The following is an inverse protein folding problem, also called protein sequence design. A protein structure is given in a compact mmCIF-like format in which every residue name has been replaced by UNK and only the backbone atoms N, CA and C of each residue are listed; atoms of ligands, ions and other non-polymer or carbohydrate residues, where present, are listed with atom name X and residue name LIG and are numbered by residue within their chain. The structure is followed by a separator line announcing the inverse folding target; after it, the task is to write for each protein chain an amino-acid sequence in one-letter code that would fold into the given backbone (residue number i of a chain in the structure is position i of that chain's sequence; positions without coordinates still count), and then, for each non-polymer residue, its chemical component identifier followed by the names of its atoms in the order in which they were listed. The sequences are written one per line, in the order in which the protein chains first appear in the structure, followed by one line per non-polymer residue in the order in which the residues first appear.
data_IF_454451562185
#
_entry.id   IF_454451562185
#
_cell.length_a   1.000
_cell.length_b   1.000
_cell.length_c   1.000
_cell.angle_alpha   90.00
_cell.angle_beta   90.00
_cell.angle_gamma   90.00
#
_symmetry.space_group_name_H-M   'P 1'
#
loop_
_entity.id
_entity.type
_entity.pdbx_description
1 polymer ?
#
# COMPACT_ATOMS: atom_id res chain seq x y z
N UNK A 1 -30.27 10.02 35.94
CA UNK A 1 -29.60 11.19 35.41
C UNK A 1 -28.64 10.65 33.72
N UNK A 2 -28.51 11.48 33.21
CA UNK A 2 -27.71 11.31 31.27
C UNK A 2 -26.45 10.76 31.78
N UNK A 3 -25.69 9.76 30.98
CA UNK A 3 -24.06 9.78 31.29
C UNK A 3 -23.96 10.62 29.75
N UNK A 4 -22.47 10.97 29.68
CA UNK A 4 -21.86 11.71 28.37
C UNK A 4 -20.93 10.55 27.82
N UNK A 5 -20.67 10.05 26.83
CA UNK A 5 -19.97 9.20 26.09
C UNK A 5 -18.62 10.44 25.49
N UNK A 6 -17.20 9.92 26.20
CA UNK A 6 -16.24 10.94 25.83
C UNK A 6 -15.40 9.76 25.13
N UNK A 7 -14.95 10.33 23.91
CA UNK A 7 -13.88 9.63 23.15
C UNK A 7 -12.17 9.15 24.00
N UNK A 8 -11.09 8.35 24.39
CA UNK A 8 -10.43 8.24 24.42
C UNK A 8 -9.39 9.21 24.20
N UNK A 9 -9.72 9.81 22.76
CA UNK A 9 -9.07 10.88 22.36
C UNK A 9 -9.62 12.00 22.37
N UNK A 10 -10.26 12.51 23.60
CA UNK A 10 -10.75 13.85 24.30
C UNK A 10 -9.59 14.94 24.75
N UNK A 11 -9.44 15.84 23.96
CA UNK A 11 -8.77 16.61 24.47
C UNK A 11 -8.67 16.97 25.92
N UNK A 12 -7.80 17.84 26.97
CA UNK A 12 -7.75 17.28 28.25
C UNK A 12 -8.82 19.07 28.78
N UNK A 13 -8.93 19.83 27.62
CA UNK A 13 -10.11 21.35 28.17
C UNK A 13 -11.36 20.47 28.13
N UNK A 14 -11.82 20.06 27.27
CA UNK A 14 -13.50 19.34 27.01
C UNK A 14 -13.29 18.21 28.37
N UNK A 15 -12.45 17.42 28.39
CA UNK A 15 -13.18 16.64 29.25
C UNK A 15 -12.73 17.12 30.73
N UNK A 16 -12.19 17.93 30.81
CA UNK A 16 -12.07 18.57 32.40
C UNK A 16 -13.66 19.51 32.89
N UNK A 17 -14.36 19.54 31.83
CA UNK A 17 -15.92 20.31 31.87
C UNK A 17 -16.52 19.08 32.98
N UNK A 18 -16.57 18.09 32.76
CA UNK A 18 -17.26 16.85 33.57
C UNK A 18 -16.74 16.01 34.42
N UNK A 19 -17.30 16.03 35.88
CA UNK A 19 -17.20 15.26 36.56
C UNK A 19 -17.06 13.46 36.52
N UNK A 20 -16.14 13.04 36.53
CA UNK A 20 -15.99 11.29 35.89
C UNK A 20 -17.37 10.75 36.29
N UNK A 21 -18.72 10.87 37.44
CA UNK A 21 -19.14 10.29 37.16
C UNK A 21 -20.20 10.59 36.31
N UNK A 22 -20.77 11.85 35.35
CA UNK A 22 -20.93 11.83 34.72
C UNK A 22 -20.97 11.67 33.11
N UNK A 23 -19.52 10.98 33.45
CA UNK A 23 -19.40 10.35 31.43
C UNK A 23 -18.88 8.87 31.51
N UNK A 24 -19.24 8.30 30.62
CA UNK A 24 -18.12 7.39 29.90
C UNK A 24 -16.91 7.66 29.08
N UNK A 25 -15.62 6.68 29.40
CA UNK A 25 -14.61 7.15 28.77
C UNK A 25 -14.36 6.00 27.48
N UNK A 26 -14.63 5.79 26.57
CA UNK A 26 -14.59 4.99 25.87
C UNK A 26 -14.26 5.04 23.99
N UNK A 27 -13.89 4.07 23.39
CA UNK A 27 -13.53 4.45 22.05
C UNK A 27 -15.16 5.32 21.71
N UNK A 28 -14.79 5.93 20.38
CA UNK A 28 -16.06 6.36 19.52
C UNK A 28 -16.84 5.56 18.75
N UNK A 29 -18.18 5.19 19.18
CA UNK A 29 -18.93 4.56 17.95
C UNK A 29 -18.83 5.13 17.03
N UNK A 30 -18.42 5.71 16.22
CA UNK A 30 -18.23 6.40 14.66
C UNK A 30 -17.24 5.61 14.42
N UNK A 31 -16.01 6.03 15.31
CA UNK A 31 -15.04 4.87 15.10
C UNK A 31 -14.80 3.63 14.98
N UNK A 32 -15.66 3.27 14.77
CA UNK A 32 -15.84 1.61 15.21
C UNK A 32 -16.93 1.28 13.77
N UNK A 33 -17.60 1.56 13.79
CA UNK A 33 -18.70 2.03 12.29
C UNK A 33 -18.09 1.93 10.97
N UNK A 34 -17.52 3.24 11.18
CA UNK A 34 -17.12 3.62 9.58
C UNK A 34 -15.44 2.80 8.94
N UNK A 35 -15.29 1.88 9.90
CA UNK A 35 -14.05 1.18 9.60
C UNK A 35 -14.56 -0.03 8.59
N UNK A 36 -16.06 -0.13 8.89
CA UNK A 36 -16.98 -1.26 7.67
C UNK A 36 -17.16 -0.70 6.94
N UNK A 37 -16.85 -0.77 5.48
CA UNK A 37 -17.23 0.28 4.40
C UNK A 37 -18.48 -0.17 3.95
N UNK A 38 -19.48 0.65 4.06
CA UNK A 38 -20.69 -0.22 2.85
C UNK A 38 -20.43 -0.32 1.54
N UNK A 39 -21.60 -0.83 0.71
CA UNK A 39 -21.14 -1.25 -0.70
C UNK A 39 -21.37 0.02 -1.51
N UNK A 40 -21.18 1.14 -1.29
CA UNK A 40 -21.45 2.40 -2.23
C UNK A 40 -19.76 2.88 -1.90
N UNK A 41 -18.84 2.51 -0.50
CA UNK A 41 -18.02 3.49 -0.21
C UNK A 41 -17.19 2.57 -0.69
N UNK A 42 -17.30 1.10 -0.99
CA UNK A 42 -16.32 0.34 -1.37
C UNK A 42 -16.57 -0.13 -2.71
N UNK A 43 -17.82 0.48 -3.60
CA UNK A 43 -17.46 0.36 -5.16
C UNK A 43 -16.87 1.60 -5.63
N UNK A 44 -16.64 3.02 -4.43
CA UNK A 44 -15.96 4.34 -4.39
C UNK A 44 -14.49 3.78 -4.35
N UNK A 45 -14.01 3.30 -3.40
CA UNK A 45 -13.02 2.87 -3.33
C UNK A 45 -12.48 1.54 -4.35
N UNK A 46 -13.45 0.88 -4.60
CA UNK A 46 -12.53 0.48 -5.78
C UNK A 46 -12.47 1.50 -7.54
N UNK A 47 -13.14 2.29 -7.68
CA UNK A 47 -13.26 3.27 -8.96
C UNK A 47 -11.69 4.30 -8.60
N UNK A 48 -11.83 4.95 -7.26
CA UNK A 48 -10.78 5.19 -6.32
C UNK A 48 -9.38 4.45 -7.14
N UNK A 49 -9.24 3.24 -6.38
CA UNK A 49 -7.96 2.66 -7.07
C UNK A 49 -7.63 2.16 -8.48
N UNK A 50 -8.49 2.39 -9.36
CA UNK A 50 -8.39 2.02 -10.84
C UNK A 50 -8.14 3.58 -11.54
N UNK A 51 -8.30 4.81 -10.94
CA UNK A 51 -7.97 5.37 -11.70
C UNK A 51 -6.59 6.21 -11.49
N UNK A 52 -6.37 5.87 -9.80
CA UNK A 52 -4.95 6.29 -9.56
C UNK A 52 -3.90 4.71 -9.61
N UNK A 53 -4.30 3.23 -9.71
CA UNK A 53 -3.31 2.85 -10.71
C UNK A 53 -2.77 3.46 -11.97
N UNK A 54 -4.04 3.51 -12.64
CA UNK A 54 -3.67 4.21 -14.12
C UNK A 54 -2.92 5.64 -14.07
N UNK A 55 -2.68 6.32 -13.39
CA UNK A 55 -1.76 7.25 -12.98
C UNK A 55 -0.31 7.24 -12.59
N UNK A 56 -0.51 5.90 -12.03
CA UNK A 56 0.68 5.11 -11.53
C UNK A 56 1.38 4.86 -12.61
N UNK A 57 0.84 3.81 -13.09
CA UNK A 57 1.19 3.38 -14.67
C UNK A 57 1.57 4.08 -15.39
N UNK A 58 0.76 5.61 -16.18
CA UNK A 58 1.43 6.33 -16.92
C UNK A 58 2.73 7.21 -16.12
N UNK A 59 3.01 7.19 -14.57
CA UNK A 59 4.03 8.04 -14.03
C UNK A 59 5.35 6.57 -14.21
N UNK A 60 5.34 5.06 -13.85
CA UNK A 60 5.88 4.09 -14.76
C UNK A 60 6.54 4.16 -15.59
N UNK A 61 5.40 4.18 -16.29
CA UNK A 61 5.54 4.66 -18.07
C UNK A 61 7.04 5.77 -18.36
N UNK A 62 6.39 7.12 -17.95
CA UNK A 62 7.03 8.29 -17.58
C UNK A 62 8.91 7.90 -17.00
N UNK A 63 8.81 7.48 -15.85
CA UNK A 63 10.39 7.43 -15.76
C UNK A 63 11.24 6.75 -16.00
N UNK A 64 10.73 5.48 -16.67
CA UNK A 64 11.43 4.97 -16.99
C UNK A 64 12.02 5.10 -18.43
N UNK A 65 10.81 6.03 -19.30
CA UNK A 65 11.76 7.03 -20.73
C UNK A 65 12.39 8.12 -20.09
N UNK A 66 12.60 8.61 -19.05
CA UNK A 66 13.28 10.00 -18.74
C UNK A 66 14.72 9.52 -18.40
N UNK A 67 14.69 7.79 -17.62
CA UNK A 67 15.71 7.69 -17.22
C UNK A 67 16.61 7.18 -18.48
N UNK A 68 15.97 6.34 -19.44
CA UNK A 68 16.30 5.40 -20.69
C UNK A 68 16.52 6.86 -21.71
N UNK A 69 16.64 8.08 -21.71
CA UNK A 69 16.67 9.04 -22.64
C UNK A 69 18.04 10.01 -21.97
N UNK A 70 18.43 9.54 -20.68
CA UNK A 70 19.13 10.06 -19.87
C UNK A 70 18.76 11.71 -19.35
N UNK A 71 17.89 11.81 -19.39
CA UNK A 71 17.16 13.56 -18.69
C UNK A 71 17.82 12.96 -17.33
N UNK A 72 18.11 14.04 -16.34
CA UNK A 72 18.31 14.60 -15.21
C UNK A 72 16.67 14.66 -14.02
N UNK A 73 16.14 13.55 -13.32
CA UNK A 73 15.22 13.47 -12.64
C UNK A 73 15.67 13.07 -11.10
N UNK A 74 15.55 14.13 -10.48
CA UNK A 74 15.76 14.51 -8.77
C UNK A 74 14.22 13.85 -8.25
N UNK A 75 14.72 13.37 -6.87
CA UNK A 75 13.29 12.88 -5.95
C UNK A 75 12.30 14.19 -6.22
N UNK A 76 12.73 15.18 -6.41
CA UNK A 76 11.70 16.38 -6.11
C UNK A 76 10.74 16.18 -7.94
N UNK A 77 11.28 16.19 -8.36
CA UNK A 77 10.95 16.48 -9.96
C UNK A 77 10.16 14.83 -9.99
N UNK A 78 10.40 13.89 -9.58
CA UNK A 78 9.52 12.42 -9.57
C UNK A 78 8.13 12.55 -8.85
N UNK A 79 8.58 13.08 -7.58
CA UNK A 79 7.22 13.26 -6.44
C UNK A 79 6.33 14.49 -7.06
N UNK A 80 6.97 15.34 -7.88
CA UNK A 80 6.05 16.40 -8.44
C UNK A 80 5.09 15.74 -9.96
N UNK A 81 6.07 15.17 -10.46
CA UNK A 81 5.36 14.40 -11.61
C UNK A 81 3.86 13.00 -11.23
N UNK A 82 4.54 12.21 -10.16
CA UNK A 82 2.99 11.28 -9.61
C UNK A 82 2.02 12.43 -9.36
N UNK A 83 2.30 13.59 -8.49
CA UNK A 83 1.43 14.14 -8.27
C UNK A 83 0.56 15.15 -9.42
N UNK A 84 1.18 15.39 -10.28
CA UNK A 84 0.63 16.31 -11.40
C UNK A 84 0.00 15.26 -12.19
N UNK A 85 0.11 13.99 -12.18
CA UNK A 85 -0.76 12.82 -12.75
C UNK A 85 -1.95 12.69 -12.35
N UNK A 86 -2.44 12.34 -10.74
CA UNK A 86 -2.76 12.39 -9.84
C UNK A 86 -3.97 13.43 -9.77
N UNK A 87 -3.43 14.83 -10.01
CA UNK A 87 -4.61 15.74 -10.06
C UNK A 87 -5.46 15.97 -11.50
N UNK A 88 -4.51 15.18 -12.47
CA UNK A 88 -5.29 15.73 -13.85
C UNK A 88 -6.42 14.23 -13.29
N UNK A 89 -7.14 13.49 -12.62
CA UNK A 89 -7.75 12.54 -12.08
C UNK A 89 -9.13 13.04 -12.36
N UNK A 90 -10.06 12.40 -12.53
CA UNK A 90 -11.84 12.67 -12.13
C UNK A 90 -11.64 12.27 -10.57
N UNK A 91 -12.63 13.46 -9.83
CA UNK A 91 -12.68 13.33 -8.17
C UNK A 91 -11.34 13.59 -7.77
N UNK A 92 -10.38 13.79 -8.00
CA UNK A 92 -9.34 14.58 -7.03
C UNK A 92 -9.52 15.57 -6.33
N UNK A 93 -9.40 15.31 -4.95
CA UNK A 93 -9.20 16.69 -4.21
C UNK A 93 -7.64 16.33 -3.57
N UNK A 94 -7.02 16.29 -3.19
CA UNK A 94 -5.64 15.97 -2.59
C UNK A 94 -5.00 15.22 -2.58
N UNK A 95 -3.46 15.18 -2.25
CA UNK A 95 -2.77 14.23 -2.14
C UNK A 95 -3.07 13.63 -0.57
N UNK A 96 -3.14 12.27 -0.48
CA UNK A 96 -3.52 11.74 0.29
C UNK A 96 -2.55 11.86 2.23
N UNK A 97 -1.39 12.02 1.68
CA UNK A 97 -0.38 12.33 2.47
C UNK A 97 1.08 13.01 1.72
N UNK A 98 2.23 13.74 2.01
CA UNK A 98 3.07 13.98 1.08
C UNK A 98 3.50 12.65 0.62
N UNK A 99 4.17 12.85 -0.72
CA UNK A 99 4.97 11.74 -1.36
C UNK A 99 5.97 11.66 -1.04
N UNK A 100 6.31 10.38 -0.30
CA UNK A 100 7.95 9.97 -0.40
C UNK A 100 8.41 9.55 -1.79
N UNK A 101 9.31 10.27 -1.84
CA UNK A 101 10.11 10.17 -3.21
C UNK A 101 12.08 9.84 -3.09
N UNK A 102 12.19 8.67 -3.10
CA UNK A 102 13.63 8.55 -2.38
C UNK A 102 14.94 7.00 -2.87
N UNK A 103 15.44 8.26 -3.22
CA UNK A 103 16.66 7.54 -4.17
C UNK A 103 17.75 6.73 -3.61
N UNK A 104 17.79 5.73 -3.63
CA UNK A 104 19.24 5.16 -2.70
C UNK A 104 19.34 5.13 -1.49
N UNK A 105 19.73 5.74 -1.00
CA UNK A 105 20.14 5.43 0.76
C UNK A 105 18.83 6.41 1.43
N UNK A 106 17.91 6.66 0.93
CA UNK A 106 17.96 7.99 1.31
C UNK A 106 16.28 7.18 1.28
N UNK A 107 15.65 5.82 0.39
CA UNK A 107 14.90 5.21 0.99
C UNK A 107 14.62 3.97 1.89
N UNK A 108 15.75 4.06 2.43
CA UNK A 108 16.29 3.68 3.88
C UNK A 108 15.66 4.42 5.37
N UNK A 109 15.17 5.66 4.76
CA UNK A 109 14.49 6.12 5.86
C UNK A 109 12.72 6.12 5.67
N UNK A 110 11.88 5.20 6.46
CA UNK A 110 10.85 5.00 6.01
C UNK A 110 9.73 5.93 5.99
N UNK A 111 9.81 6.80 6.76
CA UNK A 111 9.50 8.11 6.10
C UNK A 111 10.27 9.61 5.77
N UNK A 112 10.95 8.65 4.82
CA UNK A 112 11.38 10.33 4.19
C UNK A 112 10.89 11.55 3.21
N UNK A 113 11.70 12.80 3.35
CA UNK A 113 10.85 14.02 3.60
C UNK A 113 11.92 14.60 2.30
N UNK A 114 11.78 14.46 1.00
CA UNK A 114 12.45 15.70 0.33
C UNK A 114 11.95 17.19 0.51
N UNK A 115 13.07 17.93 0.91
CA UNK A 115 13.16 19.28 0.21
C UNK A 115 14.25 20.08 -0.32
N UNK A 116 13.51 21.57 -1.09
CA UNK A 116 15.20 22.72 -1.89
C UNK A 116 16.41 22.32 -0.39
N UNK A 117 15.97 22.13 0.38
CA UNK A 117 17.07 22.24 1.69
C UNK A 117 18.10 21.40 2.02
N UNK A 118 17.57 19.74 1.90
CA UNK A 118 18.04 18.54 1.79
C UNK A 118 18.90 17.98 0.83
N UNK A 119 19.90 16.95 0.97
CA UNK A 119 20.68 16.14 -0.07
C UNK A 119 19.78 15.20 -1.30
N UNK A 120 19.29 16.12 -2.09
CA UNK A 120 18.27 15.68 -2.63
C UNK A 120 19.21 14.82 -3.84
N UNK A 121 18.77 13.36 -4.38
CA UNK A 121 19.46 12.76 -5.29
C UNK A 121 18.69 12.62 -6.19
N UNK A 122 19.61 12.88 -7.57
CA UNK A 122 19.54 12.16 -8.60
C UNK A 122 19.11 10.87 -8.70
N UNK A 123 17.87 10.23 -9.31
CA UNK A 123 17.41 9.37 -10.52
C UNK A 123 18.78 8.91 -10.82
N UNK A 124 19.37 7.75 -11.11
CA UNK A 124 20.70 7.02 -12.52
C UNK A 124 19.73 5.75 -12.73
N UNK A 125 20.39 5.32 -13.87
CA UNK A 125 20.46 4.23 -14.42
C UNK A 125 20.93 2.88 -13.55
N UNK A 126 21.11 3.23 -12.32
CA UNK A 126 22.00 1.90 -10.95
C UNK A 126 20.92 2.19 -10.06
N UNK A 127 20.29 3.07 -9.93
CA UNK A 127 19.17 3.79 -8.93
C UNK A 127 18.72 2.62 -8.24
N UNK A 128 18.10 2.68 -7.02
CA UNK A 128 16.82 2.08 -6.47
C UNK A 128 16.17 3.40 -6.10
N UNK A 129 14.83 3.31 -6.68
CA UNK A 129 14.19 4.37 -6.56
C UNK A 129 12.64 3.76 -5.51
N UNK A 130 12.52 3.94 -4.77
CA UNK A 130 11.06 3.95 -3.43
C UNK A 130 10.28 5.58 -3.67
N UNK A 131 8.94 4.33 -4.68
CA UNK A 131 7.62 6.17 -4.07
C UNK A 131 6.72 5.16 -3.03
N UNK A 132 6.07 6.66 -2.38
CA UNK A 132 5.11 5.85 -1.40
C UNK A 132 4.19 7.06 -1.66
N UNK A 133 2.95 6.98 -1.85
CA UNK A 133 2.53 7.91 -2.69
C UNK A 133 0.65 7.84 -2.47
N UNK A 134 -0.42 8.73 -2.37
CA UNK A 134 -1.82 8.20 -2.47
C UNK A 134 -2.48 9.50 -2.72
N UNK A 135 -3.98 9.38 -3.27
CA UNK A 135 -4.67 10.33 -3.72
C UNK A 135 -6.06 10.49 -2.78
N UNK A 136 -6.58 11.74 -2.28
CA UNK A 136 -8.17 11.77 -2.23
C UNK A 136 -8.80 12.13 -2.96
N UNK A 137 -9.66 11.62 -3.34
CA UNK A 137 -10.66 11.53 -4.34
C UNK A 137 -12.16 11.41 -3.61
N UNK A 138 -13.23 12.74 -4.42
CA UNK A 138 -14.77 12.57 -3.73
C UNK A 138 -15.27 11.09 -3.38
N UNK A 139 -14.58 9.74 -3.89
CA UNK A 139 -14.80 8.79 -3.91
C UNK A 139 -13.92 7.57 -3.11
N UNK A 140 -13.24 8.20 -2.84
CA UNK A 140 -12.12 6.98 -2.00
C UNK A 140 -10.84 7.83 -1.53
N UNK A 141 -9.86 6.56 -0.71
CA UNK A 141 -8.54 7.37 -0.25
C UNK A 141 -7.80 6.65 -0.99
N UNK A 142 -6.54 6.47 -1.63
CA UNK A 142 -5.68 5.31 -1.81
C UNK A 142 -4.40 5.57 -1.17
N UNK A 143 -3.45 4.54 -1.18
CA UNK A 143 -2.19 4.32 -0.50
C UNK A 143 -1.37 3.25 -1.06
N UNK A 144 -0.25 3.68 -1.77
CA UNK A 144 0.51 2.71 -2.63
C UNK A 144 2.11 3.10 -2.68
N UNK A 145 2.82 2.09 -1.85
CA UNK A 145 4.89 1.87 -2.00
C UNK A 145 5.19 1.28 -3.55
N UNK A 146 5.54 1.66 -4.27
CA UNK A 146 7.03 1.07 -5.06
C UNK A 146 8.22 1.09 -5.04
N UNK A 147 8.96 -0.19 -4.35
CA UNK A 147 10.63 0.19 -4.98
C UNK A 147 10.78 -0.67 -6.27
N UNK A 148 11.52 -0.01 -7.53
CA UNK A 148 12.37 -0.35 -8.54
C UNK A 148 13.40 0.28 -8.72
N UNK A 149 14.28 -0.40 -9.44
CA UNK A 149 15.63 -0.41 -9.61
C UNK A 149 15.80 0.01 -11.56
N UNK A 150 16.70 1.03 -11.34
CA UNK A 150 16.83 0.97 -13.15
C UNK A 150 17.87 0.44 -13.67
N UNK A 151 18.97 -0.52 -12.46
CA UNK A 151 20.00 -1.21 -12.80
C UNK A 151 20.03 -2.65 -13.66
N UNK A 152 20.52 -2.47 -15.01
CA UNK A 152 20.71 -3.66 -15.51
C UNK A 152 20.97 -4.71 -14.68
N UNK A 153 21.51 -4.76 -14.06
CA UNK A 153 22.49 -5.33 -12.99
C UNK A 153 22.43 -5.42 -11.66
N UNK A 154 20.89 -5.66 -11.63
CA UNK A 154 21.17 -4.97 -9.20
C UNK A 154 21.53 -5.93 -8.34
N UNK A 155 22.27 -5.83 -7.77
CA UNK A 155 23.23 -6.24 -6.65
C UNK A 155 22.49 -7.44 -6.38
N UNK A 156 23.27 -9.17 -6.09
CA UNK A 156 22.50 -10.33 -5.70
C UNK A 156 21.93 -9.77 -4.20
N UNK A 157 22.27 -9.13 -3.01
CA UNK A 157 21.63 -8.93 -1.98
C UNK A 157 20.25 -8.04 -2.00
N UNK A 158 20.55 -7.17 -2.79
CA UNK A 158 19.21 -5.98 -3.12
C UNK A 158 17.88 -6.97 -3.57
N UNK A 159 18.50 -7.44 -4.44
CA UNK A 159 17.31 -8.69 -4.95
C UNK A 159 17.03 -9.90 -4.19
N UNK A 160 17.43 -10.42 -3.56
CA UNK A 160 17.34 -11.55 -2.17
C UNK A 160 16.40 -10.51 -0.97
N UNK A 161 16.82 -9.28 -0.87
CA UNK A 161 16.06 -8.09 0.31
C UNK A 161 14.47 -8.35 -0.30
N UNK A 162 14.64 -7.33 -1.57
CA UNK A 162 13.47 -7.44 -2.15
C UNK A 162 12.36 -8.45 -2.30
N UNK A 163 12.74 -9.82 -2.75
CA UNK A 163 11.97 -10.92 -2.58
C UNK A 163 11.57 -11.34 -1.59
N UNK A 164 12.81 -11.31 -0.31
CA UNK A 164 11.72 -11.79 0.88
C UNK A 164 11.07 -10.56 1.32
N UNK A 165 10.47 -9.62 1.10
CA UNK A 165 10.34 -8.36 1.31
C UNK A 165 8.60 -8.44 0.52
N UNK A 166 8.86 -8.91 -0.73
CA UNK A 166 7.74 -9.79 -1.55
C UNK A 166 6.86 -10.94 -0.82
N UNK A 167 8.03 -11.91 -0.45
CA UNK A 167 7.76 -12.82 0.25
C UNK A 167 5.94 -12.26 1.39
N UNK A 168 6.76 -11.47 2.14
CA UNK A 168 5.80 -11.00 3.70
C UNK A 168 4.81 -10.13 2.75
N UNK A 169 4.74 -9.55 1.77
CA UNK A 169 3.51 -9.28 1.27
C UNK A 169 2.68 -10.33 0.92
N UNK A 170 2.98 -11.27 0.19
CA UNK A 170 2.10 -12.26 -0.28
C UNK A 170 1.64 -13.24 0.42
N UNK A 171 2.41 -13.42 1.51
CA UNK A 171 2.07 -14.48 2.70
C UNK A 171 1.15 -13.86 3.37
N UNK A 172 1.19 -12.63 3.92
CA UNK A 172 -0.05 -11.60 4.32
C UNK A 172 -1.29 -12.01 3.58
N UNK A 173 -1.19 -11.21 2.29
CA UNK A 173 -2.31 -11.28 0.91
C UNK A 173 -3.03 -12.83 0.85
N UNK A 174 -2.35 -13.75 0.52
CA UNK A 174 -2.64 -15.40 0.65
C UNK A 174 -3.66 -15.50 1.65
N UNK A 175 -3.37 -14.83 2.79
CA UNK A 175 -3.98 -15.67 4.51
C UNK A 175 -5.63 -15.95 3.99
N UNK A 176 -6.00 -16.84 4.66
CA UNK A 176 -7.80 -17.19 4.58
C UNK A 176 -7.96 -17.20 6.25
N UNK A 177 -8.66 -16.15 6.87
CA UNK A 177 -8.85 -16.18 8.39
C UNK A 177 -9.82 -16.23 8.53
N UNK A 178 -10.76 -16.56 9.41
CA UNK A 178 -11.61 -16.41 10.59
C UNK A 178 -12.11 -14.77 10.73
N UNK A 179 -13.66 -14.56 10.60
CA UNK A 179 -14.30 -13.00 10.73
C UNK A 179 -13.67 -12.90 13.01
N UNK A 180 -13.21 -11.96 12.59
CA UNK A 180 -13.13 -11.39 14.10
C UNK A 180 -11.64 -11.61 14.84
N UNK A 181 -10.45 -12.27 13.45
CA UNK A 181 -9.23 -12.37 13.91
C UNK A 181 -8.47 -11.14 14.37
N UNK A 182 -7.86 -10.87 14.90
CA UNK A 182 -7.54 -9.96 15.45
C UNK A 182 -6.04 -9.54 14.47
N UNK A 183 -5.84 -8.24 14.35
CA UNK A 183 -4.80 -7.43 13.51
C UNK A 183 -3.50 -8.12 13.61
N UNK A 184 -3.17 -8.39 15.02
CA UNK A 184 -1.58 -8.67 15.54
C UNK A 184 -1.21 -10.29 15.15
N UNK A 185 -2.16 -11.01 14.78
CA UNK A 185 -1.81 -12.43 13.85
C UNK A 185 -1.17 -11.87 13.12
N UNK A 186 -1.42 -11.25 11.84
CA UNK A 186 -0.57 -11.06 10.48
C UNK A 186 0.99 -9.87 10.91
N UNK A 187 1.03 -10.25 12.19
CA UNK A 187 2.82 -9.01 11.98
C UNK A 187 3.66 -10.52 12.15
N UNK A 188 3.35 -11.95 12.53
CA UNK A 188 3.85 -12.94 12.34
C UNK A 188 4.02 -13.27 11.29
N UNK A 189 2.70 -12.92 10.54
CA UNK A 189 2.88 -13.76 9.42
C UNK A 189 3.67 -13.23 8.34
N UNK A 190 3.50 -11.84 8.21
CA UNK A 190 4.31 -10.63 7.38
C UNK A 190 6.05 -11.33 7.86
N UNK A 191 5.89 -10.83 8.99
CA UNK A 191 7.29 -10.77 9.01
C UNK A 191 8.31 -12.30 8.89
N UNK A 192 7.67 -13.63 8.95
CA UNK A 192 8.14 -14.70 8.80
C UNK A 192 8.87 -14.64 7.67
N UNK A 193 9.11 -14.55 6.24
CA UNK A 193 9.96 -14.12 5.52
C UNK A 193 11.59 -13.85 6.09
N UNK A 194 11.68 -12.57 6.25
CA UNK A 194 12.42 -11.84 6.82
C UNK A 194 13.62 -12.56 7.97
N UNK A 195 12.07 -12.75 9.48
CA UNK A 195 12.56 -13.17 10.57
C UNK A 195 13.45 -14.55 10.30
N UNK A 196 13.04 -15.40 9.71
CA UNK A 196 13.80 -16.74 9.21
C UNK A 196 15.57 -16.57 8.38
N UNK A 197 15.95 -15.18 8.42
CA UNK A 197 16.78 -14.60 7.64
C UNK A 197 17.61 -13.53 8.23
N UNK A 198 16.81 -13.27 9.88
CA UNK A 198 17.47 -12.63 10.77
C UNK A 198 17.25 -11.06 10.56
N UNK A 199 16.50 -10.71 10.04
CA UNK A 199 16.26 -8.98 9.24
C UNK A 199 14.75 -8.77 9.83
N UNK A 200 14.41 -8.06 9.84
CA UNK A 200 12.79 -7.26 10.50
C UNK A 200 12.55 -5.84 9.69
N UNK A 201 11.74 -5.20 9.80
CA UNK A 201 10.89 -3.74 9.78
C UNK A 201 10.37 -3.16 10.94
N UNK A 202 11.06 -2.11 11.06
CA UNK A 202 10.77 -0.98 12.41
C UNK A 202 9.15 -0.30 12.69
N UNK A 203 8.45 -1.27 11.32
CA UNK A 203 6.68 -0.39 11.26
C UNK A 203 6.07 -1.79 11.18
N UNK A 204 4.57 -1.20 11.58
CA UNK A 204 3.27 -2.37 11.71
C UNK A 204 3.17 -2.38 10.35
N UNK A 205 2.66 -4.11 9.82
CA UNK A 205 2.12 -4.59 8.62
C UNK A 205 1.48 -3.18 7.91
N UNK A 206 0.48 -2.54 8.56
CA UNK A 206 -0.42 -1.77 7.53
C UNK A 206 -1.44 -1.07 8.96
N UNK A 207 -2.03 -0.62 7.82
CA UNK A 207 -3.52 0.18 8.73
C UNK A 207 -4.71 0.07 7.96
N UNK A 208 -5.56 0.67 8.38
CA UNK A 208 -6.83 1.01 7.30
C UNK A 208 -6.77 2.10 6.98
N UNK A 209 -7.97 2.04 6.11
CA UNK A 209 -7.81 2.92 4.81
C UNK A 209 -9.53 3.90 5.00
N UNK A 210 -9.14 5.24 5.25
CA UNK A 210 -10.96 5.59 5.34
C UNK A 210 -11.47 5.73 3.80
N UNK A 211 -12.56 6.39 3.98
CA UNK A 211 -13.39 6.60 2.81
C UNK A 211 -12.87 7.91 2.51
N UNK A 212 -12.40 8.36 1.42
CA UNK A 212 -12.26 10.16 1.09
C UNK A 212 -12.02 10.73 2.72
N UNK A 213 -10.94 10.31 3.49
CA UNK A 213 -10.82 10.25 5.08
C UNK A 213 -9.12 9.96 5.42
N UNK A 214 -9.49 9.82 6.56
CA UNK A 214 -7.54 9.87 7.02
C UNK A 214 -7.31 8.38 6.08
N UNK A 215 -6.17 8.66 5.69
CA UNK A 215 -5.57 7.45 4.56
C UNK A 215 -5.11 6.48 6.17
N UNK A 216 -4.37 7.00 7.11
CA UNK A 216 -4.51 6.29 8.37
C UNK A 216 -5.70 6.36 9.13
N UNK A 217 -6.70 5.25 8.89
CA UNK A 217 -7.86 5.32 9.51
C UNK A 217 -6.97 3.77 10.99
N UNK A 218 -7.48 4.13 11.80
CA UNK A 218 -7.34 3.35 13.27
C UNK A 218 -8.76 2.94 13.73
N UNK A 219 -9.07 1.87 14.65
CA UNK A 219 -8.84 0.89 13.85
C UNK A 219 -9.28 0.70 12.46
N UNK A 220 -9.06 -0.70 11.73
CA UNK A 220 -8.09 -1.34 11.90
C UNK A 220 -6.29 -1.04 11.39
N UNK A 221 -5.58 -1.83 12.49
CA UNK A 221 -3.86 -1.46 12.03
C UNK A 221 -3.26 -3.22 11.85
N UNK A 222 -2.67 -3.56 11.08
CA UNK A 222 -2.32 -5.14 10.77
C UNK A 222 -0.94 -4.72 11.71
N UNK A 223 -1.03 -5.88 12.44
CA UNK A 223 0.35 -6.32 12.88
C UNK A 223 0.26 -5.73 14.87
N UNK A 224 -0.83 -4.53 14.85
CA UNK A 224 -0.87 -3.94 15.98
C UNK A 224 -1.30 -4.80 17.58
N UNK A 225 -1.17 -4.86 18.65
CA UNK A 225 -1.90 -5.39 19.44
C UNK A 225 -2.93 -5.09 20.30
N UNK A 226 -4.15 -3.96 19.04
CA UNK A 226 -5.07 -3.60 19.48
C UNK A 226 -6.28 -4.46 19.94
N UNK A 227 -7.19 -4.20 20.62
CA UNK A 227 -8.40 -5.13 21.09
C UNK A 227 -9.52 -5.47 19.81
N UNK A 228 -9.05 -5.11 18.46
CA UNK A 228 -10.30 -5.13 16.95
C UNK A 228 -10.45 -6.56 16.58
N UNK A 229 -11.30 -7.11 16.01
CA UNK A 229 -11.74 -7.71 15.24
C UNK A 229 -11.81 -7.73 13.63
N UNK A 230 -11.45 -7.97 12.66
CA UNK A 230 -11.19 -8.05 11.27
C UNK A 230 -12.31 -8.40 10.64
N UNK A 231 -12.70 -7.60 9.87
CA UNK A 231 -14.48 -7.55 9.23
C UNK A 231 -14.27 -7.91 7.69
N UNK A 232 -15.29 -8.22 7.30
CA UNK A 232 -15.67 -7.78 6.04
C UNK A 232 -16.29 -6.67 5.73
N UNK A 233 -15.38 -6.13 4.60
CA UNK A 233 -15.68 -4.70 4.14
C UNK A 233 -14.88 -3.50 5.20
N UNK A 234 -13.89 -3.96 5.44
CA UNK A 234 -12.77 -3.34 6.11
C UNK A 234 -11.55 -3.11 4.76
N UNK A 235 -10.84 -2.13 4.92
CA UNK A 235 -10.06 -1.49 3.92
C UNK A 235 -8.91 -1.52 4.84
N UNK A 236 -7.89 -2.35 4.30
CA UNK A 236 -6.30 -2.13 4.82
C UNK A 236 -5.56 -1.82 3.81
N UNK A 237 -4.14 -1.34 4.29
CA UNK A 237 -2.67 -2.06 3.46
C UNK A 237 -1.74 -2.88 4.28
N UNK A 238 -1.46 -3.73 3.81
CA UNK A 238 -0.45 -4.51 3.62
C UNK A 238 1.19 -3.92 2.80
N UNK A 239 2.13 -3.83 3.78
CA UNK A 239 3.09 -2.63 3.43
C UNK A 239 4.71 -3.37 3.77
N UNK A 240 4.77 -4.34 3.69
CA UNK A 240 6.37 -5.11 4.52
C UNK A 240 7.16 -4.06 3.99
N UNK A 241 8.55 -4.18 4.48
CA UNK A 241 9.75 -3.12 4.31
C UNK A 241 10.92 -3.93 4.43
N UNK A 242 12.03 -3.66 4.17
CA UNK A 242 13.58 -3.89 4.48
C UNK A 242 14.34 -2.58 4.50
N UNK A 243 15.03 -1.79 5.25
CA UNK A 243 15.73 -0.69 5.33
C UNK A 243 16.83 -0.79 5.68
N UNK A 244 17.91 -0.92 4.78
CA UNK A 244 19.78 -0.73 5.29
C UNK A 244 20.35 0.61 5.01
N UNK A 245 20.53 1.21 6.28
CA UNK A 245 21.03 2.28 6.44
C UNK A 245 22.04 2.61 6.12
N UNK A 246 22.42 3.53 4.92
CA UNK A 246 23.16 4.22 3.38
C UNK A 246 23.28 3.61 2.78
N UNK A 247 22.30 2.37 2.86
CA UNK A 247 22.54 1.89 1.26
C UNK A 247 21.14 2.29 0.74
N UNK A 248 19.91 1.33 0.83
CA UNK A 248 18.80 1.14 -0.15
C UNK A 248 17.58 0.85 1.28
N UNK A 249 16.45 1.19 0.67
CA UNK A 249 14.70 0.67 1.24
C UNK A 249 14.29 0.27 0.18
N UNK A 250 13.27 -0.65 0.60
CA UNK A 250 12.14 -1.34 0.32
C UNK A 250 11.05 -1.57 0.31
N UNK A 251 9.92 -1.23 -0.03
CA UNK A 251 8.76 -1.46 0.79
C UNK A 251 7.82 -1.78 -0.49
N UNK A 252 7.03 -2.78 -0.28
CA UNK A 252 5.97 -3.29 -1.16
C UNK A 252 4.44 -3.19 -0.76
N UNK A 253 3.37 -2.07 -1.12
CA UNK A 253 2.59 -1.84 -0.48
C UNK A 253 1.25 -1.86 -1.37
N UNK A 254 0.29 -2.55 -0.99
CA UNK A 254 -1.31 -2.16 -1.68
C UNK A 254 -1.98 -1.66 -0.73
N UNK A 255 -3.39 -1.62 -1.33
CA UNK A 255 -4.62 -1.88 -0.25
C UNK A 255 -5.27 -2.98 -0.87
N UNK A 256 -6.09 -3.42 0.27
CA UNK A 256 -6.72 -4.37 0.29
C UNK A 256 -8.35 -4.15 0.74
N UNK A 257 -10.03 -4.74 0.46
CA UNK A 257 -10.83 -4.85 0.67
C UNK A 257 -10.49 -6.74 1.53
N UNK A 258 -11.51 -6.27 2.40
CA UNK A 258 -11.37 -7.53 2.75
C UNK A 258 -13.18 -8.26 2.92
N UNK A 259 -12.76 -9.48 1.89
CA UNK A 259 -13.99 -10.05 1.63
C UNK A 259 -14.21 -11.48 2.17
N UNK A 260 -15.45 -12.20 1.81
CA UNK A 260 -15.80 -13.52 1.85
C UNK A 260 -15.07 -14.09 1.59
N UNK A 261 -13.92 -15.56 2.09
CA UNK A 261 -13.19 -16.26 1.47
C UNK A 261 -13.81 -17.28 0.56
N UNK A 262 -13.67 -17.44 -0.86
CA UNK A 262 -14.21 -18.15 -1.42
C UNK A 262 -13.41 -19.74 -1.69
N UNK A 263 -13.89 -20.81 -2.01
CA UNK A 263 -13.56 -22.01 -2.28
C UNK A 263 -12.74 -22.62 -1.16
N UNK A 264 -13.11 -22.52 0.33
CA UNK A 264 -13.12 -23.09 1.34
C UNK A 264 -13.36 -24.78 1.42
N UNK A 265 -12.83 -25.59 1.34
CA UNK A 265 -12.80 -27.34 1.40
C UNK A 265 -13.12 -27.32 2.67
N UNK A 266 -13.48 -26.43 3.64
CA UNK A 266 -14.00 -27.19 5.15
C UNK A 266 -15.48 -26.30 4.52
N UNK A 267 -16.05 -25.77 3.61
CA UNK A 267 -17.07 -24.97 2.83
C UNK A 267 -17.53 -24.16 4.06
N UNK A 268 -16.74 -23.59 5.14
CA UNK A 268 -16.88 -22.85 6.02
C UNK A 268 -17.47 -21.19 4.97
N UNK A 269 -18.42 -20.62 5.96
CA UNK A 269 -18.93 -19.25 5.15
C UNK A 269 -18.52 -17.95 6.52
N UNK A 270 -17.61 -18.43 7.90
CA UNK A 270 -17.41 -16.99 8.37
C UNK A 270 -15.84 -16.94 8.06
N UNK A 271 -15.34 -16.95 7.02
CA UNK A 271 -13.80 -16.99 6.66
C UNK A 271 -13.88 -15.70 5.58
N UNK A 272 -12.37 -14.59 5.83
CA UNK A 272 -12.49 -13.82 5.28
C UNK A 272 -10.97 -14.42 4.29
N UNK A 273 -10.57 -13.20 3.21
CA UNK A 273 -9.78 -13.09 2.66
C UNK A 273 -9.32 -11.78 2.08
N UNK A 274 -7.75 -11.05 1.47
CA UNK A 274 -7.90 -9.80 1.25
C UNK A 274 -8.54 -10.08 -0.25
N UNK A 275 -8.89 -8.83 -0.79
CA UNK A 275 -8.97 -8.75 -1.90
C UNK A 275 -8.34 -7.78 -2.38
N UNK A 276 -7.63 -7.01 -3.53
CA UNK A 276 -6.87 -6.51 -3.88
C UNK A 276 -7.43 -5.29 -4.40
N UNK A 277 -7.28 -3.77 -4.36
CA UNK A 277 -7.52 -2.47 -4.40
C UNK A 277 -6.83 -1.96 -5.37
N UNK A 278 -5.56 -2.17 -5.41
CA UNK A 278 -4.47 -1.49 -5.99
C UNK A 278 -3.46 -2.30 -7.12
N UNK A 279 -3.81 -1.73 -8.12
CA UNK A 279 -3.79 -2.57 -9.59
C UNK A 279 -2.19 -1.88 -10.00
N UNK A 280 -1.37 -2.09 -9.70
CA UNK A 280 0.43 -1.41 -9.94
C UNK A 280 1.34 -2.58 -9.98
N UNK A 281 2.32 -3.16 -11.26
CA UNK A 281 2.81 -4.43 -11.15
C UNK A 281 4.04 -4.01 -10.42
N UNK A 282 4.08 -5.02 -10.06
CA UNK A 282 5.54 -5.21 -9.48
C UNK A 282 6.82 -5.72 -10.17
N UNK A 283 7.96 -4.80 -10.31
CA UNK A 283 8.71 -5.15 -11.10
C UNK A 283 9.49 -6.48 -10.79
N UNK A 284 9.44 -7.27 -11.92
CA UNK A 284 10.19 -8.86 -12.22
C UNK A 284 11.55 -9.56 -12.02
N UNK A 285 12.11 -8.64 -12.48
CA UNK A 285 13.75 -8.82 -12.79
C UNK A 285 14.33 -8.15 -11.57
N UNK A 286 14.07 -7.79 -10.05
CA UNK A 286 14.10 -7.87 -8.82
C UNK A 286 14.08 -8.96 -7.65
N UNK A 287 13.33 -10.10 -8.70
CA UNK A 287 12.81 -11.21 -8.16
C UNK A 287 13.56 -12.37 -8.06
N UNK A 288 14.28 -12.85 -7.13
CA UNK A 288 15.38 -14.21 -7.23
C UNK A 288 14.48 -15.36 -6.90
N UNK A 289 14.38 -16.31 -8.02
CA UNK A 289 12.95 -17.58 -8.56
C UNK A 289 13.53 -18.42 -6.86
N UNK A 290 14.12 -18.77 -6.93
CA UNK A 290 14.91 -19.81 -5.99
C UNK A 290 14.21 -19.58 -4.36
N UNK A 291 14.06 -18.42 -4.46
CA UNK A 291 13.10 -17.68 -3.06
C UNK A 291 12.44 -18.12 -2.84
N UNK A 292 11.49 -18.26 -4.32
CA UNK A 292 9.62 -18.50 -4.06
C UNK A 292 9.69 -19.92 -3.78
N UNK A 293 8.48 -20.41 -3.60
CA UNK A 293 7.72 -21.32 -3.65
C UNK A 293 6.28 -20.96 -4.74
N UNK A 294 5.74 -22.29 -5.60
CA UNK A 294 5.06 -22.13 -6.38
C UNK A 294 3.27 -21.04 -6.14
N UNK A 295 3.26 -20.91 -5.02
CA UNK A 295 1.70 -20.31 -4.43
C UNK A 295 2.42 -18.86 -4.54
N UNK A 296 3.60 -18.61 -4.18
CA UNK A 296 4.19 -16.81 -4.50
C UNK A 296 4.08 -16.71 -5.97
N UNK A 297 4.25 -17.69 -6.89
CA UNK A 297 4.41 -17.08 -8.11
C UNK A 297 3.16 -17.06 -8.84
N UNK A 298 1.78 -18.35 -8.33
CA UNK A 298 0.66 -18.58 -8.86
C UNK A 298 0.20 -16.94 -8.63
N UNK A 299 0.53 -16.48 -7.27
CA UNK A 299 0.00 -15.10 -6.75
C UNK A 299 0.25 -13.76 -7.70
N UNK A 300 1.67 -14.05 -7.59
CA UNK A 300 2.15 -13.03 -8.88
C UNK A 300 1.57 -12.58 -10.21
N UNK A 301 1.67 -13.99 -10.50
CA UNK A 301 0.63 -14.17 -12.23
C UNK A 301 -0.46 -13.54 -12.05
N UNK A 302 -1.21 -14.33 -11.09
CA UNK A 302 -2.79 -13.95 -10.83
C UNK A 302 -2.95 -12.19 -10.93
N UNK A 303 -2.05 -11.36 -10.28
CA UNK A 303 -1.99 -10.11 -8.88
C UNK A 303 -1.96 -9.11 -10.86
N UNK A 304 -0.76 -9.74 -11.49
CA UNK A 304 -0.32 -8.90 -12.55
C UNK A 304 -1.56 -9.50 -13.75
N UNK A 305 -1.89 -10.53 -14.17
CA UNK A 305 -3.33 -10.31 -15.05
C UNK A 305 -4.45 -9.40 -14.12
N UNK A 306 -5.01 -9.08 -13.12
CA UNK A 306 -5.67 -8.77 -12.43
C UNK A 306 -5.15 -6.87 -12.67
N UNK A 307 -4.17 -6.68 -12.42
CA UNK A 307 -3.21 -5.67 -13.40
C UNK A 307 -3.71 -4.61 -14.46
N UNK A 308 -3.60 -5.85 -15.34
CA UNK A 308 -3.75 -5.91 -16.94
C UNK A 308 -5.16 -6.05 -17.43
N UNK A 309 -5.86 -6.97 -16.46
CA UNK A 309 -7.04 -6.77 -17.11
C UNK A 309 -8.17 -5.55 -16.60
N UNK A 310 -7.33 -5.30 -15.42
CA UNK A 310 -8.66 -3.89 -15.17
C UNK A 310 -7.91 -2.61 -15.20
N UNK A 311 -6.76 -2.38 -14.96
CA UNK A 311 -6.19 -0.94 -15.45
C UNK A 311 -6.26 -1.03 -16.73
N UNK A 312 -5.99 -1.75 -17.96
CA UNK A 312 -5.48 -2.14 -18.82
C UNK A 312 -6.82 -1.63 -19.61
N UNK A 313 -7.85 -2.27 -19.43
CA UNK A 313 -9.23 -1.78 -20.18
C UNK A 313 -9.41 -0.45 -19.87
N UNK A 314 -9.00 0.41 -18.41
CA UNK A 314 -9.13 2.06 -18.53
C UNK A 314 -8.14 2.68 -19.16
N UNK A 315 -6.68 1.87 -19.57
CA UNK A 315 -6.24 3.36 -20.23
C UNK A 315 -6.67 3.00 -21.57
N UNK A 316 -7.48 2.19 -22.33
CA UNK A 316 -7.81 1.54 -23.17
C UNK A 316 -8.70 2.58 -23.67
N UNK A 317 -10.03 2.62 -22.80
CA UNK A 317 -11.25 3.35 -22.80
C UNK A 317 -10.56 5.35 -22.18
N UNK A 318 -9.66 5.54 -22.23
CA UNK A 318 -8.56 6.69 -21.80
C UNK A 318 -7.59 6.73 -22.77
N UNK A 319 -7.55 6.20 -24.17
CA UNK A 319 -6.89 6.47 -25.33
C UNK A 319 -5.35 6.37 -24.45
N UNK A 320 -4.62 5.94 -23.15
CA UNK A 320 -3.25 5.93 -22.93
C UNK A 320 -2.55 4.82 -23.76
N UNK A 321 -2.61 4.58 -24.76
CA UNK A 321 -1.90 3.33 -25.91
C UNK A 321 -0.38 2.64 -25.18
N UNK A 322 0.06 4.13 -25.00
CA UNK A 322 1.70 3.78 -24.77
C UNK A 322 1.81 3.17 -23.64
N UNK A 323 0.89 4.18 -21.93
CA UNK A 323 0.76 3.20 -20.92
C UNK A 323 0.21 1.70 -20.57
N UNK A 324 -0.85 1.71 -21.43
CA UNK A 324 -1.49 0.21 -21.79
C UNK A 324 -0.35 -0.96 -22.89
N UNK A 325 0.73 -0.24 -23.33
CA UNK A 325 1.11 -1.52 -24.30
C UNK A 325 2.43 -2.02 -22.74
N UNK A 326 2.84 -0.86 -21.97
CA UNK A 326 3.81 -0.55 -21.37
C UNK A 326 3.51 -1.57 -19.91
N UNK A 327 2.39 -1.60 -19.31
CA UNK A 327 1.51 -2.18 -18.53
C UNK A 327 1.50 -3.78 -19.01
N UNK A 328 1.32 -4.00 -20.23
CA UNK A 328 1.18 -5.31 -21.14
C UNK A 328 2.25 -5.76 -21.01
N UNK A 329 3.56 -5.46 -21.14
CA UNK A 329 4.53 -6.25 -20.95
C UNK A 329 5.12 -6.39 -19.33
N UNK A 330 4.89 -4.93 -18.27
CA UNK A 330 5.08 -5.64 -17.13
C UNK A 330 4.39 -6.82 -16.21
N UNK A 331 3.12 -7.20 -17.12
CA UNK A 331 2.28 -7.64 -16.05
C UNK A 331 2.28 -9.34 -17.23
N UNK A 332 3.36 -9.54 -18.10
CA UNK A 332 3.57 -10.82 -18.72
C UNK A 332 3.87 -11.93 -17.35
N UNK A 333 3.35 -12.97 -17.75
CA UNK A 333 3.64 -14.01 -16.56
C UNK A 333 5.30 -13.98 -16.19
N UNK A 334 5.70 -14.18 -14.81
CA UNK A 334 6.49 -14.66 -14.41
C UNK A 334 7.56 -16.23 -14.89
#
# INVERSE_FOLDING_TARGET
MHKIWLSKSINYEIGSLFDKKYYYLADSPVSKMRTIKNLVELNGMRNSHIRDSAALIKFLYWINNEISLGHLVDEIRAARQINYYREQLDKFVSLSFETISAVDQNAALPHYHVNENNDKKFIRDESVYLFDSGGQYYDGTTDVTRTICFSKNPTQHFCQMFTLVLRSHIDCACTKFPSETSPAVFDGITRLPLWSNGYNFGHNVGHGVGHFLNVHEIPPCLGSTEKFGLKKGNVVTIEPGYYEENNFGIRIENCYEIVEAKNLQSGSKNFLEFEVLTFVPIQKNLIVRELLEQKHIDWLNNYHNKCFSVVGRFLQEKGMQEEYNFLAEACTPY
#
